data_IF_707502887311
#
_entry.id   IF_707502887311
#
_cell.length_a   1.000
_cell.length_b   1.000
_cell.length_c   1.000
_cell.angle_alpha   90.00
_cell.angle_beta   90.00
_cell.angle_gamma   90.00
#
_symmetry.space_group_name_H-M   'P 1'
#
loop_
_entity.id
_entity.type
_entity.pdbx_description
1 polymer ?
#
# COMPACT_ATOMS: atom_id res chain seq x y z
N UNK A 1 -8.20 6.50 -0.90
CA UNK A 1 -8.02 5.50 0.44
C UNK A 1 -9.39 5.61 1.19
N UNK A 2 -9.45 4.10 1.24
CA UNK A 2 -10.59 3.42 2.04
C UNK A 2 -10.16 2.81 2.98
N UNK A 3 -10.17 2.89 4.32
CA UNK A 3 -9.61 1.54 5.23
C UNK A 3 -10.91 0.99 6.02
N UNK A 4 -10.56 -0.26 6.30
CA UNK A 4 -11.72 -1.33 6.73
C UNK A 4 -12.68 -1.67 4.94
N UNK A 5 -12.74 -3.52 5.54
CA UNK A 5 -13.68 -3.64 4.47
C UNK A 5 -14.99 -3.00 4.06
N UNK A 6 -15.81 -2.64 5.27
CA UNK A 6 -17.18 -2.24 5.60
C UNK A 6 -17.05 -0.85 4.08
N UNK A 7 -15.90 0.13 5.17
CA UNK A 7 -16.42 1.04 3.99
C UNK A 7 -15.57 1.51 2.53
N UNK A 8 -14.34 -0.04 2.29
CA UNK A 8 -14.57 -0.21 1.13
C UNK A 8 -15.87 -0.95 0.16
N UNK A 9 -16.92 -1.62 0.94
CA UNK A 9 -18.11 -1.94 0.35
C UNK A 9 -18.81 -0.86 0.04
N UNK A 10 -18.85 -0.08 0.81
CA UNK A 10 -19.53 1.19 0.93
C UNK A 10 -19.13 2.37 -0.41
N UNK A 11 -17.95 2.36 -0.43
CA UNK A 11 -17.31 3.39 -1.41
C UNK A 11 -17.68 2.59 -2.84
N UNK A 12 -17.48 1.17 -3.17
CA UNK A 12 -17.59 0.67 -4.26
C UNK A 12 -19.29 0.29 -5.00
N UNK A 13 -20.11 0.76 -3.51
CA UNK A 13 -21.70 1.07 -4.22
C UNK A 13 -21.55 2.58 -4.46
N UNK A 14 -21.29 3.53 -3.98
CA UNK A 14 -21.06 4.37 -4.56
C UNK A 14 -20.72 5.11 -5.95
N UNK A 15 -19.46 4.17 -6.35
CA UNK A 15 -18.44 4.45 -7.27
C UNK A 15 -19.82 3.89 -8.75
N UNK A 16 -20.35 2.35 -8.42
CA UNK A 16 -21.02 1.81 -8.82
C UNK A 16 -22.35 2.56 -9.73
N UNK A 17 -22.96 3.67 -8.28
CA UNK A 17 -24.09 4.25 -8.69
C UNK A 17 -24.00 5.51 -8.91
N UNK A 18 -22.50 5.54 -9.70
CA UNK A 18 -22.41 7.30 -10.06
C UNK A 18 -22.12 8.52 -9.04
N UNK A 19 -22.37 7.96 -7.64
CA UNK A 19 -22.78 8.90 -6.89
C UNK A 19 -21.09 9.71 -6.24
N UNK A 20 -20.30 8.98 -7.15
CA UNK A 20 -18.66 9.23 -6.74
C UNK A 20 -17.63 9.41 -8.11
N UNK A 21 -16.72 9.47 -8.22
CA UNK A 21 -16.01 9.20 -9.39
C UNK A 21 -14.45 9.18 -8.74
N UNK A 22 -13.41 8.90 -8.74
CA UNK A 22 -12.23 8.51 -8.40
C UNK A 22 -11.74 7.97 -9.53
N UNK A 23 -10.41 8.06 -9.56
CA UNK A 23 -9.52 7.64 -10.79
C UNK A 23 -8.34 6.53 -10.26
N UNK A 24 -8.36 6.47 -9.36
CA UNK A 24 -7.88 5.69 -8.76
C UNK A 24 -7.92 5.36 -6.94
N UNK A 25 -8.31 4.13 -6.48
CA UNK A 25 -8.77 3.42 -5.28
C UNK A 25 -7.59 2.85 -4.54
N UNK A 26 -7.32 3.16 -3.11
CA UNK A 26 -6.58 1.46 -2.65
C UNK A 26 -7.37 1.73 -1.16
N UNK A 27 -7.24 0.33 -1.11
CA UNK A 27 -8.02 0.00 -0.09
C UNK A 27 -7.33 -0.72 0.99
N UNK A 28 -7.29 -0.39 1.83
CA UNK A 28 -6.47 -1.22 3.15
C UNK A 28 -7.72 -1.96 4.33
N UNK A 29 -7.27 -3.03 4.29
CA UNK A 29 -8.46 -4.57 5.20
C UNK A 29 -8.86 -3.73 6.82
N UNK A 30 -7.83 -3.46 7.28
CA UNK A 30 -7.55 -2.97 8.57
C UNK A 30 -7.82 -1.37 8.55
N UNK A 31 -9.09 -0.79 9.97
CA UNK A 31 -8.94 0.00 10.81
C UNK A 31 -8.09 0.97 10.47
N UNK A 32 -7.19 2.07 9.94
CA UNK A 32 -6.20 3.00 10.17
C UNK A 32 -4.73 2.44 9.68
N UNK A 33 -5.27 1.26 8.57
CA UNK A 33 -3.97 0.91 7.66
C UNK A 33 -3.46 -0.36 8.65
N UNK A 34 -2.13 -0.55 8.06
CA UNK A 34 -0.96 -1.91 8.45
C UNK A 34 -0.77 -2.14 9.62
N UNK A 35 -0.35 -0.51 10.09
CA UNK A 35 -0.07 -0.10 12.07
C UNK A 35 -1.17 -0.56 13.17
N UNK A 36 -2.04 -0.84 12.27
CA UNK A 36 -3.34 -1.10 13.35
C UNK A 36 -3.73 -2.63 12.94
N UNK A 37 -3.10 -3.36 12.49
CA UNK A 37 -3.65 -4.76 11.71
C UNK A 37 -3.21 -5.33 13.05
N UNK A 38 -4.49 -7.08 13.13
CA UNK A 38 -4.72 -7.55 13.89
C UNK A 38 -3.37 -8.72 14.46
N UNK A 39 -2.32 -8.51 14.01
CA UNK A 39 -0.89 -9.32 14.70
C UNK A 39 -0.08 -8.00 15.52
N UNK A 40 -1.03 -7.13 15.72
CA UNK A 40 -0.04 -6.10 16.60
C UNK A 40 -0.22 -5.92 18.32
N UNK A 41 0.45 -5.42 18.79
CA UNK A 41 0.68 -5.75 20.08
C UNK A 41 -1.23 -5.07 20.66
N UNK A 42 -1.70 -5.97 21.19
CA UNK A 42 -3.57 -5.96 22.00
C UNK A 42 -3.79 -5.12 22.74
N UNK A 43 -4.02 -4.19 22.92
CA UNK A 43 -3.74 -2.64 24.14
C UNK A 43 -4.98 -1.81 23.52
N UNK A 44 -5.87 -1.61 24.87
CA UNK A 44 -6.78 -0.55 25.18
C UNK A 44 -6.60 0.65 25.25
N UNK A 45 -5.67 1.27 24.38
CA UNK A 45 -5.24 2.49 23.71
C UNK A 45 -4.55 2.61 22.56
N UNK A 46 -5.98 3.54 21.73
CA UNK A 46 -5.69 4.48 20.11
C UNK A 46 -4.36 5.26 20.12
N UNK A 47 -4.14 5.97 21.24
CA UNK A 47 -2.59 6.87 21.27
C UNK A 47 -1.36 6.59 20.67
N UNK A 48 -1.55 4.84 20.63
CA UNK A 48 -0.02 4.22 20.47
C UNK A 48 -0.16 4.31 18.83
N UNK A 49 -1.24 4.18 17.92
CA UNK A 49 -1.59 3.84 16.97
C UNK A 49 -0.87 5.20 15.98
N UNK A 50 -1.23 6.49 16.46
CA UNK A 50 -1.22 7.89 16.59
C UNK A 50 0.79 7.98 16.36
N UNK A 51 1.14 7.74 17.26
CA UNK A 51 2.28 7.73 17.84
C UNK A 51 3.46 6.86 16.83
N UNK A 52 2.87 5.98 16.69
CA UNK A 52 3.85 4.72 15.79
C UNK A 52 4.18 5.31 14.30
N UNK A 53 2.24 5.86 14.00
CA UNK A 53 2.86 6.24 12.58
C UNK A 53 3.15 7.75 12.45
N UNK A 54 3.48 8.62 13.47
CA UNK A 54 4.13 9.89 13.77
C UNK A 54 6.17 9.45 13.37
N UNK A 55 6.16 8.28 14.18
CA UNK A 55 7.73 8.32 14.20
C UNK A 55 8.28 7.32 12.61
N UNK A 56 7.07 6.67 12.07
CA UNK A 56 7.20 5.81 10.40
C UNK A 56 7.81 7.13 9.69
N UNK A 57 6.70 8.09 9.60
CA UNK A 57 6.82 8.73 8.88
C UNK A 57 7.54 9.88 8.71
N UNK A 58 7.98 9.95 10.37
CA UNK A 58 8.98 10.94 10.38
C UNK A 58 10.52 10.41 10.15
N UNK A 59 10.74 8.93 9.98
CA UNK A 59 11.92 8.14 9.60
C UNK A 59 11.74 8.42 8.11
N UNK A 60 10.91 8.32 6.83
CA UNK A 60 10.63 8.21 6.00
C UNK A 60 11.22 10.20 5.75
N UNK A 61 10.51 10.75 6.21
CA UNK A 61 10.35 12.12 5.56
C UNK A 61 11.91 12.87 5.98
N UNK A 62 12.89 11.92 6.72
CA UNK A 62 14.27 12.76 6.67
C UNK A 62 15.45 11.80 5.65
N UNK A 63 14.69 10.47 5.39
CA UNK A 63 15.22 9.70 4.45
C UNK A 63 15.98 10.76 3.46
N UNK A 64 17.77 10.26 2.90
CA UNK A 64 18.13 10.76 2.24
C UNK A 64 18.14 9.99 0.73
N UNK A 65 17.73 9.05 0.47
CA UNK A 65 16.88 7.51 0.00
C UNK A 65 15.34 7.48 0.01
N UNK A 66 14.98 8.01 -0.83
CA UNK A 66 13.44 8.26 -0.56
C UNK A 66 12.80 7.41 -1.28
N UNK A 67 12.86 7.36 -2.66
CA UNK A 67 12.62 7.55 -4.01
C UNK A 67 12.62 6.08 -4.47
N UNK A 68 12.52 4.61 -4.76
CA UNK A 68 12.14 3.55 -5.00
C UNK A 68 13.63 3.29 -6.61
N UNK A 69 13.21 4.60 -7.57
CA UNK A 69 13.73 4.42 -8.74
C UNK A 69 15.53 5.39 -8.74
N UNK A 70 15.35 5.57 -7.20
CA UNK A 70 16.77 6.08 -7.10
C UNK A 70 17.37 5.75 -6.15
N UNK A 71 17.09 3.84 -6.30
CA UNK A 71 17.70 3.58 -4.88
C UNK A 71 18.94 2.57 -5.73
N UNK A 72 20.20 2.71 -5.56
CA UNK A 72 21.51 1.96 -6.12
C UNK A 72 20.81 0.57 -6.73
N UNK A 73 20.15 -0.14 -5.40
CA UNK A 73 20.03 -1.54 -5.32
C UNK A 73 18.98 -2.06 -5.68
N UNK A 74 17.85 -0.75 -6.37
CA UNK A 74 16.84 -1.49 -6.93
C UNK A 74 16.98 -1.39 -8.36
N UNK A 75 17.96 -0.28 -9.30
CA UNK A 75 18.63 0.01 -10.02
C UNK A 75 19.34 -1.11 -10.60
N UNK A 76 20.36 -1.65 -9.59
CA UNK A 76 20.81 -2.68 -10.17
C UNK A 76 20.42 -4.37 -10.09
N UNK A 77 18.97 -4.53 -9.44
CA UNK A 77 18.02 -5.66 -9.54
C UNK A 77 17.21 -5.27 -11.25
N UNK A 78 17.13 -4.34 -11.72
CA UNK A 78 16.60 -3.82 -12.73
C UNK A 78 17.54 -4.45 -14.28
N UNK A 79 18.54 -3.94 -14.23
CA UNK A 79 19.72 -3.94 -14.93
C UNK A 79 20.14 -4.82 -14.85
N UNK A 80 20.35 -6.17 -13.62
CA UNK A 80 20.86 -7.35 -13.71
C UNK A 80 20.13 -8.33 -13.91
N UNK A 81 19.16 -8.37 -13.48
CA UNK A 81 17.90 -9.14 -13.56
C UNK A 81 16.38 -9.21 -14.12
N UNK A 82 15.99 -8.20 -13.71
CA UNK A 82 14.97 -7.73 -14.00
C UNK A 82 14.21 -7.04 -15.78
N UNK A 83 15.17 -6.49 -15.89
CA UNK A 83 15.40 -5.44 -17.36
C UNK A 83 14.83 -4.32 -16.90
N UNK A 84 13.46 -4.07 -17.39
CA UNK A 84 12.54 -2.96 -17.33
C UNK A 84 11.49 -2.89 -16.30
N UNK A 85 11.00 -1.96 -15.89
CA UNK A 85 9.74 -2.20 -15.44
C UNK A 85 8.57 -2.82 -16.32
N UNK A 86 7.62 -3.48 -16.08
CA UNK A 86 6.77 -4.11 -16.55
C UNK A 86 7.31 -5.13 -18.45
N UNK A 87 8.31 -5.65 -18.27
CA UNK A 87 9.19 -6.52 -18.78
C UNK A 87 8.36 -7.91 -18.90
N UNK A 88 8.69 -8.83 -19.57
CA UNK A 88 8.38 -10.40 -19.79
C UNK A 88 8.87 -10.82 -18.59
N UNK A 89 9.95 -10.98 -17.96
CA UNK A 89 10.51 -11.42 -16.33
C UNK A 89 9.96 -10.66 -15.43
N UNK A 90 9.89 -8.84 -15.26
CA UNK A 90 8.99 -8.49 -14.44
C UNK A 90 7.79 -8.91 -14.15
N UNK A 91 6.83 -9.52 -15.41
CA UNK A 91 6.02 -9.93 -15.33
C UNK A 91 5.55 -10.99 -14.72
N UNK A 92 6.13 -12.16 -14.88
CA UNK A 92 5.85 -13.13 -14.75
C UNK A 92 6.27 -13.27 -12.74
N UNK A 93 7.58 -12.34 -12.57
CA UNK A 93 7.96 -12.13 -11.01
C UNK A 93 7.20 -11.67 -10.15
N UNK A 94 7.02 -10.50 -10.39
CA UNK A 94 6.43 -9.40 -9.62
C UNK A 94 5.06 -9.03 -9.93
N UNK A 95 4.21 -9.17 -10.85
CA UNK A 95 2.81 -9.66 -11.21
C UNK A 95 2.02 -10.97 -10.83
N UNK A 96 0.65 -10.58 -10.67
CA UNK A 96 -0.01 -11.40 -10.43
C UNK A 96 -1.37 -11.72 -11.02
N UNK A 97 -2.28 -12.55 -11.22
CA UNK A 97 -3.51 -12.32 -11.47
C UNK A 97 -4.86 -12.38 -10.63
N UNK A 98 -5.55 -12.36 -10.34
CA UNK A 98 -6.86 -12.73 -9.23
C UNK A 98 -7.60 -13.82 -10.20
N UNK A 99 -8.21 -14.41 -9.44
CA UNK A 99 -9.33 -16.04 -9.90
C UNK A 99 -10.56 -15.20 -9.84
N UNK A 100 -11.84 -15.17 -10.48
CA UNK A 100 -12.90 -15.34 -10.40
C UNK A 100 -13.39 -16.38 -9.58
N UNK A 101 -13.77 -16.36 -8.29
CA UNK A 101 -14.37 -17.58 -7.59
C UNK A 101 -15.86 -17.87 -7.73
#
# INVERSE_FOLDING_TARGET
VASSLSNARKLMDAIAAGKVKYDFVEVMACPGGCINGGGQPIKDDYDKVAARTKVLYGLDKVNNLRFSHENPEVIQCYKDYFEEPLSEKAHELLHTKHVVK
#
